data_IF_256070241213
#
_entry.id   IF_256070241213
#
_cell.length_a   1.000
_cell.length_b   1.000
_cell.length_c   1.000
_cell.angle_alpha   90.00
_cell.angle_beta   90.00
_cell.angle_gamma   90.00
#
_symmetry.space_group_name_H-M   'P 1'
#
loop_
_entity.id
_entity.type
_entity.pdbx_description
1 polymer ?
#
# COMPACT_ATOMS: atom_id res chain seq x y z
N UNK A 1 1.99 38.12 -20.76
CA UNK A 1 2.27 36.92 -21.40
C UNK A 1 1.25 36.63 -20.56
N UNK A 2 0.85 35.17 -21.37
CA UNK A 2 -0.69 34.74 -21.52
C UNK A 2 -0.60 33.46 -20.49
N UNK A 3 -0.99 33.68 -19.29
CA UNK A 3 -1.32 32.55 -17.99
C UNK A 3 -1.26 31.26 -18.93
N UNK A 4 -0.41 30.52 -18.98
CA UNK A 4 -0.41 28.55 -19.42
C UNK A 4 -1.83 28.45 -18.97
N UNK A 5 -2.58 28.27 -19.73
CA UNK A 5 -3.85 27.63 -18.98
C UNK A 5 -3.46 25.73 -19.44
N UNK A 6 -3.75 24.98 -18.16
CA UNK A 6 -3.19 24.17 -17.82
C UNK A 6 -4.83 22.97 -17.68
N UNK A 7 -4.77 22.04 -18.60
CA UNK A 7 -6.12 20.84 -18.73
C UNK A 7 -5.55 20.09 -17.05
N UNK A 8 -6.98 20.10 -16.24
CA UNK A 8 -6.67 19.29 -15.24
C UNK A 8 -6.33 18.20 -14.89
N UNK A 9 -6.71 17.29 -16.20
CA UNK A 9 -6.41 16.04 -15.98
C UNK A 9 -4.97 15.52 -16.69
N UNK A 10 -4.51 16.48 -17.40
CA UNK A 10 -2.75 16.35 -17.72
C UNK A 10 -1.58 16.94 -16.22
N UNK A 11 -2.36 17.76 -15.94
CA UNK A 11 -1.69 18.16 -14.38
C UNK A 11 -2.06 17.08 -13.40
N UNK A 12 -3.24 16.29 -12.98
CA UNK A 12 -3.28 15.09 -12.37
C UNK A 12 -2.00 13.98 -13.30
N UNK A 13 -2.23 13.59 -13.82
CA UNK A 13 -1.33 12.86 -14.33
C UNK A 13 0.39 13.08 -14.17
N UNK A 14 0.63 14.08 -14.55
CA UNK A 14 2.38 14.78 -14.49
C UNK A 14 2.32 14.60 -12.71
N UNK A 15 1.40 15.15 -12.37
CA UNK A 15 1.21 15.02 -10.21
C UNK A 15 1.56 13.74 -10.22
N UNK A 16 0.94 12.56 -10.57
CA UNK A 16 0.94 11.83 -10.40
C UNK A 16 2.06 10.52 -10.46
N UNK A 17 2.90 11.08 -11.83
CA UNK A 17 3.29 10.54 -12.07
C UNK A 17 5.17 10.94 -11.42
N UNK A 18 5.05 12.10 -11.04
CA UNK A 18 6.28 12.80 -10.49
C UNK A 18 6.43 12.02 -9.03
N UNK A 19 5.05 11.98 -8.15
CA UNK A 19 4.69 11.35 -7.16
C UNK A 19 5.54 10.00 -7.22
N UNK A 20 5.31 9.16 -7.95
CA UNK A 20 5.48 7.86 -8.31
C UNK A 20 7.19 7.95 -8.71
N UNK A 21 7.41 8.85 -9.50
CA UNK A 21 9.03 8.53 -9.50
C UNK A 21 9.82 9.05 -8.21
N UNK A 22 9.70 10.19 -7.32
CA UNK A 22 10.00 10.42 -6.30
C UNK A 22 10.32 9.16 -5.19
N UNK A 23 9.08 8.44 -5.45
CA UNK A 23 8.89 6.87 -4.18
C UNK A 23 9.97 5.78 -4.85
N UNK A 24 10.26 6.00 -5.98
CA UNK A 24 11.17 5.06 -6.54
C UNK A 24 12.65 5.40 -6.00
N UNK A 25 12.59 6.51 -6.46
CA UNK A 25 13.95 7.07 -5.29
C UNK A 25 14.05 6.86 -4.04
N UNK A 26 13.10 7.17 -3.37
CA UNK A 26 13.62 7.34 -2.20
C UNK A 26 14.24 6.16 -1.23
N UNK A 27 14.19 4.70 -1.90
CA UNK A 27 14.51 3.67 -1.58
C UNK A 27 14.30 3.11 -0.22
N UNK A 28 13.74 1.62 -0.29
CA UNK A 28 13.22 1.17 0.67
C UNK A 28 14.67 0.68 1.72
N UNK A 29 15.33 1.53 2.57
CA UNK A 29 16.21 0.97 3.29
C UNK A 29 16.50 -1.30 3.67
N UNK A 30 17.27 -1.70 3.34
CA UNK A 30 17.66 -2.96 3.33
C UNK A 30 16.76 -3.38 4.56
N UNK A 31 15.89 -3.87 5.00
CA UNK A 31 15.11 -4.75 6.12
C UNK A 31 14.06 -3.86 6.46
N UNK A 32 13.33 -3.01 5.65
CA UNK A 32 12.12 -2.63 6.02
C UNK A 32 11.00 -3.23 5.41
N UNK A 33 10.08 -4.08 6.12
CA UNK A 33 8.67 -4.56 5.82
C UNK A 33 8.06 -3.71 4.56
N UNK A 34 7.39 -4.21 3.75
CA UNK A 34 6.92 -3.23 2.49
C UNK A 34 5.16 -2.53 3.15
N UNK A 35 4.78 -2.48 4.68
CA UNK A 35 3.82 -2.74 5.20
C UNK A 35 4.09 -0.99 5.86
N UNK A 36 5.39 -0.57 6.14
CA UNK A 36 5.80 0.31 6.87
C UNK A 36 6.21 1.83 5.78
N UNK A 37 5.76 1.65 4.32
CA UNK A 37 5.65 3.44 3.98
C UNK A 37 4.19 4.10 3.55
N UNK A 38 3.05 4.17 4.86
CA UNK A 38 2.41 4.92 4.47
C UNK A 38 3.20 6.64 3.98
N UNK A 39 3.26 6.74 3.08
CA UNK A 39 4.10 8.03 2.92
C UNK A 39 2.67 8.88 2.34
N UNK A 40 1.65 9.31 2.83
CA UNK A 40 0.52 10.34 2.36
C UNK A 40 1.47 11.39 1.67
N UNK A 41 1.05 11.81 0.58
CA UNK A 41 1.80 13.11 -0.01
C UNK A 41 0.12 14.01 -0.20
N UNK A 42 0.24 15.01 0.49
CA UNK A 42 -1.02 16.04 0.12
C UNK A 42 -0.19 17.21 -0.88
N UNK A 43 -0.64 17.48 -1.66
CA UNK A 43 -0.68 18.88 -2.66
C UNK A 43 -1.58 20.00 -2.02
N UNK A 44 -1.65 20.56 -2.37
CA UNK A 44 -2.59 21.64 -2.23
C UNK A 44 -2.05 23.06 -2.90
N UNK A 45 -2.75 23.35 -3.74
CA UNK A 45 -2.76 24.45 -5.02
C UNK A 45 -4.25 25.50 -5.10
N UNK A 46 -3.69 26.67 -4.94
CA UNK A 46 -4.62 27.43 -5.16
C UNK A 46 -4.52 28.05 -6.55
N UNK A 47 -5.82 27.96 -7.20
CA UNK A 47 -5.85 27.99 -8.79
C UNK A 47 -7.45 28.77 -9.12
N UNK A 48 -7.00 29.64 -10.33
CA UNK A 48 -8.73 30.01 -11.12
C UNK A 48 -8.77 28.52 -11.65
N UNK A 49 -10.26 28.45 -12.06
CA UNK A 49 -10.70 27.48 -12.64
C UNK A 49 -11.62 27.76 -14.01
N UNK A 50 -10.99 27.45 -14.86
CA UNK A 50 -12.59 27.74 -16.22
C UNK A 50 -12.99 26.45 -16.76
N UNK A 51 -14.57 26.53 -16.70
CA UNK A 51 -15.00 25.28 -17.58
C UNK A 51 -14.78 26.01 -18.95
N UNK A 52 -14.35 24.79 -19.89
CA UNK A 52 -14.74 24.76 -21.39
C UNK A 52 -15.07 23.27 -22.17
N UNK A 53 -16.55 23.66 -22.06
CA UNK A 53 -17.17 22.57 -23.28
C UNK A 53 -17.17 21.19 -22.08
N UNK A 54 -16.02 20.09 -21.77
CA UNK A 54 -16.24 18.83 -21.30
C UNK A 54 -14.40 18.85 -19.88
N UNK A 55 -14.28 20.11 -20.53
CA UNK A 55 -12.82 20.27 -19.43
C UNK A 55 -12.68 21.20 -18.74
N UNK A 56 -11.86 20.98 -17.74
CA UNK A 56 -11.52 21.78 -16.85
C UNK A 56 -9.75 22.29 -16.79
N UNK A 57 -9.75 23.38 -17.07
CA UNK A 57 -8.84 24.39 -16.98
C UNK A 57 -8.35 25.14 -15.75
N UNK A 58 -6.88 24.80 -15.25
CA UNK A 58 -6.75 25.27 -14.14
C UNK A 58 -5.98 26.39 -15.09
N UNK A 59 -5.74 27.38 -13.97
CA UNK A 59 -4.51 28.38 -13.74
C UNK A 59 -4.05 28.70 -12.37
N UNK A 60 -2.89 28.10 -13.02
CA UNK A 60 -1.75 28.01 -11.41
C UNK A 60 -1.64 29.97 -11.08
N UNK A 61 -1.65 30.43 -9.62
CA UNK A 61 -1.66 31.57 -9.16
C UNK A 61 -0.41 31.93 -9.41
N UNK A 62 0.09 32.73 -10.09
CA UNK A 62 1.37 32.92 -9.81
C UNK A 62 1.78 34.02 -8.78
N UNK A 63 2.93 34.35 -8.06
CA UNK A 63 3.41 35.52 -7.37
C UNK A 63 3.37 36.54 -8.13
N UNK A 64 3.60 36.44 -9.14
CA UNK A 64 3.69 38.06 -10.39
C UNK A 64 2.19 38.18 -10.30
N UNK A 65 1.49 37.40 -10.79
CA UNK A 65 -0.18 37.49 -11.08
C UNK A 65 -0.64 38.04 -9.43
N UNK A 66 -0.38 37.92 -8.29
CA UNK A 66 -1.00 38.23 -6.99
C UNK A 66 0.06 39.47 -6.82
N UNK A 67 1.52 40.06 -6.76
CA UNK A 67 1.97 41.60 -6.38
C UNK A 67 0.91 42.49 -7.92
N UNK A 68 0.28 42.04 -8.82
CA UNK A 68 -0.30 43.27 -9.96
C UNK A 68 -1.91 43.51 -9.46
N UNK A 69 -1.86 43.20 -8.12
CA UNK A 69 -3.96 43.29 -7.88
C UNK A 69 -4.64 42.53 -8.37
N UNK A 70 -4.44 41.60 -9.58
CA UNK A 70 -5.71 40.93 -10.51
C UNK A 70 -5.75 40.20 -10.07
N UNK A 71 -5.80 39.37 -8.79
CA UNK A 71 -6.52 38.26 -8.35
C UNK A 71 -7.78 38.61 -7.52
N UNK A 72 -8.93 37.93 -7.67
CA UNK A 72 -10.03 37.95 -7.74
C UNK A 72 -9.81 36.81 -6.43
N UNK A 73 -9.88 37.41 -4.98
CA UNK A 73 -9.30 36.21 -3.92
C UNK A 73 -11.14 35.48 -3.95
N UNK A 74 -12.43 35.77 -4.28
CA UNK A 74 -13.50 35.17 -4.35
C UNK A 74 -13.35 33.99 -5.63
N UNK A 75 -12.66 34.20 -6.93
CA UNK A 75 -12.76 33.38 -7.94
C UNK A 75 -11.88 32.22 -7.81
N UNK A 76 -11.03 32.34 -6.20
CA UNK A 76 -9.97 31.13 -6.40
C UNK A 76 -10.56 29.40 -6.36
N UNK A 77 -9.94 28.79 -6.47
CA UNK A 77 -10.40 27.65 -5.94
C UNK A 77 -9.35 26.67 -5.53
N UNK A 78 -9.59 25.75 -4.34
CA UNK A 78 -8.43 25.21 -3.67
C UNK A 78 -8.57 23.55 -3.99
N UNK A 79 -7.23 23.31 -5.17
CA UNK A 79 -7.13 21.36 -5.32
C UNK A 79 -5.84 20.92 -4.95
N UNK A 80 -7.20 20.03 -3.38
CA UNK A 80 -6.08 19.22 -2.98
C UNK A 80 -6.09 17.38 -3.70
N UNK A 81 -4.65 17.61 -3.90
CA UNK A 81 -4.51 16.30 -4.12
C UNK A 81 -3.73 15.51 -3.03
N UNK A 82 -4.57 13.91 -2.55
CA UNK A 82 -3.70 13.16 -1.93
C UNK A 82 -3.25 11.55 -2.76
N UNK A 83 -2.26 11.40 -2.35
CA UNK A 83 -1.46 10.31 -2.84
C UNK A 83 -1.46 9.67 -1.77
N UNK A 84 -1.79 8.55 -2.65
CA UNK A 84 -1.65 7.22 -1.63
C UNK A 84 -1.22 6.02 -1.71
N UNK A 85 0.41 6.20 -2.40
CA UNK A 85 0.69 4.61 -2.48
C UNK A 85 0.44 3.34 -1.60
N UNK A 86 -0.64 2.46 -2.77
CA UNK A 86 -0.68 1.05 -2.38
C UNK A 86 0.23 0.69 -3.58
N UNK A 87 1.53 0.12 -2.65
CA UNK A 87 2.63 -1.08 -4.05
C UNK A 87 1.38 -2.07 -4.26
N UNK A 88 1.29 -2.54 -5.61
CA UNK A 88 1.13 -3.70 -5.70
C UNK A 88 2.05 -4.76 -5.50
N UNK A 89 1.44 -5.40 -4.68
CA UNK A 89 2.85 -6.44 -4.98
C UNK A 89 2.68 -7.54 -6.11
N UNK A 90 4.05 -7.53 -6.40
CA UNK A 90 3.90 -8.20 -7.55
C UNK A 90 5.40 -8.58 -7.12
N UNK A 91 5.90 -8.59 -6.41
CA UNK A 91 7.30 -9.87 -5.76
C UNK A 91 6.73 -10.94 -6.00
N UNK A 92 7.07 -11.77 -7.16
CA UNK A 92 7.29 -13.21 -7.91
C UNK A 92 7.50 -14.04 -6.31
N UNK A 93 6.40 -14.72 -6.07
CA UNK A 93 5.89 -15.36 -5.09
C UNK A 93 7.11 -16.51 -4.98
N UNK A 94 8.29 -16.36 -3.80
CA UNK A 94 9.56 -17.33 -4.18
C UNK A 94 8.85 -18.56 -3.30
N UNK A 95 8.98 -19.55 -4.58
CA UNK A 95 8.47 -21.19 -4.41
C UNK A 95 9.34 -21.37 -3.09
N UNK A 96 8.26 -22.06 -2.14
CA UNK A 96 8.82 -22.15 -0.71
C UNK A 96 10.12 -23.36 -0.66
N UNK A 97 10.48 -23.37 0.15
CA UNK A 97 11.93 -24.26 0.57
C UNK A 97 11.04 -25.60 0.91
N UNK A 98 10.49 -25.06 2.12
CA UNK A 98 9.96 -26.23 2.44
C UNK A 98 8.22 -26.74 1.85
N UNK A 99 8.04 -27.70 2.26
CA UNK A 99 6.50 -28.61 1.56
C UNK A 99 5.42 -28.10 3.08
N UNK A 100 3.89 -28.03 2.41
CA UNK A 100 3.12 -28.25 3.41
C UNK A 100 3.22 -28.93 4.67
N UNK A 101 3.44 -30.24 3.99
CA UNK A 101 3.38 -31.35 4.99
C UNK A 101 4.36 -31.12 5.85
N UNK A 102 6.26 -30.59 5.62
CA UNK A 102 6.84 -30.49 6.62
C UNK A 102 6.62 -29.38 7.51
N UNK A 103 6.26 -28.31 7.21
CA UNK A 103 5.66 -27.67 8.17
C UNK A 103 4.64 -28.01 8.88
N UNK A 104 3.70 -28.17 8.41
CA UNK A 104 2.37 -28.99 9.23
C UNK A 104 3.32 -29.91 10.51
N UNK A 105 4.19 -31.00 10.01
CA UNK A 105 4.78 -31.92 10.78
C UNK A 105 5.86 -30.81 11.63
N UNK A 106 5.93 -29.76 11.78
CA UNK A 106 6.88 -29.43 13.06
C UNK A 106 5.99 -28.67 13.56
N UNK A 107 4.79 -28.03 12.99
CA UNK A 107 4.05 -27.29 13.86
C UNK A 107 3.27 -28.38 15.14
N UNK A 108 2.59 -29.54 14.40
CA UNK A 108 2.47 -30.53 15.34
C UNK A 108 2.67 -31.04 16.46
N UNK A 109 4.60 -31.15 15.63
CA UNK A 109 5.55 -31.43 17.14
C UNK A 109 6.08 -30.43 18.01
N UNK A 110 5.42 -29.45 18.16
CA UNK A 110 5.40 -28.05 19.00
C UNK A 110 5.01 -28.77 20.16
N UNK A 111 5.64 -28.28 21.32
CA UNK A 111 5.19 -28.77 22.69
C UNK A 111 3.57 -28.02 23.46
N UNK A 112 3.50 -27.17 22.51
CA UNK A 112 2.76 -26.03 23.21
C UNK A 112 0.88 -26.88 21.92
N UNK A 113 1.28 -27.25 20.98
CA UNK A 113 0.57 -27.67 19.95
C UNK A 113 0.28 -29.27 20.72
N UNK A 114 1.21 -29.98 21.14
CA UNK A 114 0.83 -30.98 21.52
C UNK A 114 0.21 -31.25 22.80
N UNK A 115 0.29 -30.63 23.41
CA UNK A 115 -0.20 -30.14 24.86
C UNK A 115 -2.02 -29.86 24.53
N UNK A 116 -2.04 -28.88 23.38
CA UNK A 116 -3.63 -28.47 22.94
C UNK A 116 -4.25 -30.06 22.55
N UNK A 117 -3.98 -30.90 21.67
CA UNK A 117 -3.98 -32.03 21.30
C UNK A 117 -4.44 -32.90 22.32
N UNK A 118 -3.68 -33.63 23.65
CA UNK A 118 -4.04 -33.92 24.52
C UNK A 118 -5.43 -33.50 25.28
N UNK A 119 -5.46 -32.21 24.99
CA UNK A 119 -6.64 -31.36 25.89
C UNK A 119 -7.63 -31.77 24.93
N UNK A 120 -7.60 -30.80 23.78
CA UNK A 120 -9.15 -31.17 23.04
C UNK A 120 -9.18 -32.13 22.05
N UNK A 121 -8.32 -33.45 22.04
CA UNK A 121 -8.39 -34.21 21.32
C UNK A 121 -7.54 -33.78 19.73
N UNK A 122 -8.28 -34.74 18.75
CA UNK A 122 -7.97 -34.70 16.95
C UNK A 122 -8.14 -33.16 16.76
N UNK A 123 -6.86 -32.37 16.71
CA UNK A 123 -6.39 -31.32 15.78
C UNK A 123 -6.90 -31.29 14.02
N UNK A 124 -7.46 -30.27 13.31
CA UNK A 124 -7.20 -30.13 12.45
C UNK A 124 -6.26 -28.96 11.88
N UNK A 125 -5.01 -29.49 10.43
CA UNK A 125 -4.11 -28.18 10.51
C UNK A 125 -4.62 -28.00 8.76
N UNK A 126 -4.50 -26.63 8.65
CA UNK A 126 -3.87 -26.39 7.61
C UNK A 126 -2.79 -25.16 7.26
N UNK A 127 -1.92 -25.18 6.78
CA UNK A 127 -0.76 -24.40 6.16
C UNK A 127 -1.30 -23.38 4.60
N UNK A 128 -1.06 -22.40 4.67
CA UNK A 128 -1.11 -21.19 3.58
C UNK A 128 0.25 -20.29 3.64
N UNK A 129 0.94 -19.91 2.86
CA UNK A 129 2.48 -19.82 2.31
C UNK A 129 2.08 -18.22 1.67
N UNK A 130 2.83 -17.22 2.00
CA UNK A 130 2.55 -15.99 1.74
C UNK A 130 4.15 -15.37 0.92
N UNK A 131 4.14 -16.24 -0.10
CA UNK A 131 5.91 -15.86 -0.99
C UNK A 131 6.18 -14.19 -0.74
N UNK A 132 5.46 -13.35 -1.00
CA UNK A 132 6.21 -12.02 -0.29
C UNK A 132 6.54 -11.95 0.73
N UNK A 133 6.30 -12.35 1.72
CA UNK A 133 7.07 -12.85 3.27
C UNK A 133 8.25 -13.67 3.88
N UNK A 134 7.98 -14.53 2.63
CA UNK A 134 8.65 -15.86 2.91
C UNK A 134 8.16 -16.66 4.13
N UNK A 135 6.96 -16.67 4.34
CA UNK A 135 6.55 -16.89 5.82
C UNK A 135 5.35 -17.76 5.63
N UNK A 136 5.30 -19.13 6.29
CA UNK A 136 4.11 -20.43 6.46
C UNK A 136 3.26 -19.62 7.47
N UNK A 137 2.02 -19.60 7.06
CA UNK A 137 0.65 -19.49 8.25
C UNK A 137 0.46 -20.88 8.30
N UNK A 138 0.34 -21.76 9.41
CA UNK A 138 -0.37 -22.77 10.12
C UNK A 138 -1.82 -22.39 11.27
N UNK A 139 -2.85 -22.43 10.54
CA UNK A 139 -4.00 -22.64 11.36
C UNK A 139 -4.45 -23.83 12.04
N UNK A 140 -4.54 -24.44 13.14
CA UNK A 140 -4.77 -25.06 13.70
C UNK A 140 -6.48 -25.04 14.31
N UNK A 141 -7.32 -26.48 14.20
CA UNK A 141 -8.35 -26.10 14.66
C UNK A 141 -8.85 -27.18 15.23
N UNK A 142 -10.10 -27.01 16.38
CA UNK A 142 -10.08 -28.34 16.84
C UNK A 142 -11.74 -28.81 16.07
N UNK A 143 -11.84 -29.62 16.72
CA UNK A 143 -12.87 -30.75 16.32
C UNK A 143 -14.39 -30.20 15.69
N UNK A 144 -14.49 -28.70 16.61
CA UNK A 144 -15.96 -27.81 16.49
C UNK A 144 -15.57 -26.68 15.26
N UNK A 145 -14.22 -27.06 14.68
CA UNK A 145 -13.73 -26.04 13.45
C UNK A 145 -13.27 -24.60 14.10
N UNK A 146 -12.95 -24.50 15.62
CA UNK A 146 -12.91 -23.46 16.13
C UNK A 146 -10.98 -23.47 16.05
N UNK A 147 -10.86 -21.91 15.41
CA UNK A 147 -9.10 -22.03 15.53
C UNK A 147 -8.81 -21.56 17.10
N UNK A 148 -8.02 -22.81 17.33
CA UNK A 148 -7.39 -22.93 18.56
C UNK A 148 -5.43 -22.63 18.32
N UNK A 149 -5.04 -22.13 17.70
CA UNK A 149 -3.70 -21.73 16.89
C UNK A 149 -3.52 -21.43 16.23
N UNK A 150 -2.53 -20.12 15.98
CA UNK A 150 -2.26 -19.47 14.54
C UNK A 150 -0.64 -19.36 14.82
N UNK A 151 0.20 -20.16 14.12
CA UNK A 151 1.63 -20.29 14.15
C UNK A 151 2.09 -19.75 12.70
N UNK A 152 3.36 -18.46 12.85
CA UNK A 152 3.56 -18.07 11.50
C UNK A 152 5.41 -18.31 11.80
N UNK A 153 5.95 -19.02 10.48
CA UNK A 153 7.03 -19.49 10.55
C UNK A 153 7.74 -19.37 9.12
N UNK A 154 9.24 -18.84 9.40
CA UNK A 154 9.29 -18.40 8.29
C UNK A 154 10.54 -19.36 7.16
N UNK A 155 9.73 -19.28 6.20
CA UNK A 155 10.11 -20.35 4.96
C UNK A 155 12.39 -20.16 5.23
N UNK A 156 13.09 -20.69 5.77
CA UNK A 156 14.32 -20.74 5.64
C UNK A 156 14.97 -21.87 5.02
N UNK A 157 16.22 -21.49 4.09
CA UNK A 157 16.20 -22.58 3.46
C UNK A 157 17.41 -23.57 4.34
#
# INVERSE_FOLDING_TARGET
>A
MSAEEINFNAFLEAAGKSFGDAQKEIGVPEGMKAGMLIANAELALKVGMRYEGKTILIEPVSAASSTQGNIVPEALSTITIRYVASRQEAAEASAPSHTKEEVIGAVAGRKDVARLTDILGKLDYSATYAGEMNLWTVKVTDGKARTVRTITIEDKK
#
